data_IF_433829428985
#
_entry.id   IF_433829428985
#
_cell.length_a   1.000
_cell.length_b   1.000
_cell.length_c   1.000
_cell.angle_alpha   90.00
_cell.angle_beta   90.00
_cell.angle_gamma   90.00
#
_symmetry.space_group_name_H-M   'P 1'
#
loop_
_entity.id
_entity.type
_entity.pdbx_description
1 polymer ?
#
# COMPACT_ATOMS: atom_id res chain seq x y z
N UNK A 1 12.24 -16.63 14.36
CA UNK A 1 13.06 -15.86 13.71
C UNK A 1 12.37 -15.31 12.44
N UNK A 2 11.25 -14.67 12.25
CA UNK A 2 10.33 -14.07 11.38
C UNK A 2 9.93 -12.95 10.80
N UNK A 3 10.35 -12.60 9.44
CA UNK A 3 10.89 -11.19 9.05
C UNK A 3 10.15 -10.44 9.22
N UNK A 4 9.69 -10.18 10.30
CA UNK A 4 8.55 -8.70 10.66
C UNK A 4 9.05 -8.37 11.89
N UNK A 5 10.22 -8.20 12.08
CA UNK A 5 10.90 -7.43 13.42
C UNK A 5 10.65 -5.77 12.98
N UNK A 6 9.47 -5.54 14.55
CA UNK A 6 9.04 -4.17 14.56
C UNK A 6 9.89 -3.15 14.00
N UNK A 7 10.59 -2.61 12.78
CA UNK A 7 11.49 -1.94 12.52
C UNK A 7 11.06 -0.74 11.22
N UNK A 8 9.91 -0.40 11.35
CA UNK A 8 9.38 0.30 10.54
C UNK A 8 8.30 0.63 11.57
N UNK A 9 8.57 2.28 11.98
CA UNK A 9 7.32 2.82 12.96
C UNK A 9 5.96 2.69 12.32
N UNK A 10 5.34 3.10 13.12
CA UNK A 10 3.33 3.48 12.86
C UNK A 10 3.48 3.10 11.26
N UNK A 11 2.76 2.52 10.50
CA UNK A 11 2.38 2.72 9.36
C UNK A 11 0.91 3.08 9.05
N UNK A 12 1.19 4.16 8.73
CA UNK A 12 0.04 5.23 8.32
C UNK A 12 -0.79 4.35 6.86
N UNK A 13 -2.23 3.92 7.10
CA UNK A 13 -2.79 2.86 5.96
C UNK A 13 -4.01 3.75 5.81
N UNK A 14 -4.24 4.27 4.48
CA UNK A 14 -5.02 5.22 4.02
C UNK A 14 -5.71 4.57 2.71
N UNK A 15 -7.27 4.41 2.70
CA UNK A 15 -7.95 3.97 1.69
C UNK A 15 -7.80 4.85 0.62
N UNK A 16 -7.74 4.28 -0.38
CA UNK A 16 -7.83 5.36 -1.90
C UNK A 16 -9.52 4.82 -2.27
N UNK A 17 -10.29 5.85 -2.40
CA UNK A 17 -11.12 5.70 -3.00
C UNK A 17 -10.55 5.57 -4.89
N UNK A 18 -12.08 4.75 -5.58
CA UNK A 18 -11.41 4.90 -7.09
C UNK A 18 -11.74 6.44 -7.42
N UNK A 19 -12.18 7.00 -7.51
CA UNK A 19 -12.85 8.38 -7.30
C UNK A 19 -10.98 9.15 -7.62
N UNK A 20 -10.59 8.69 -6.47
CA UNK A 20 -9.31 9.25 -6.01
C UNK A 20 -7.51 8.54 -6.51
N UNK A 21 -8.23 7.75 -7.41
CA UNK A 21 -6.74 7.28 -8.02
C UNK A 21 -6.71 7.35 -9.13
N UNK A 22 -6.66 8.56 -9.32
CA UNK A 22 -6.15 9.38 -10.64
C UNK A 22 -4.58 8.95 -11.41
N UNK A 23 -4.02 8.21 -10.91
CA UNK A 23 -2.60 7.72 -11.19
C UNK A 23 -2.69 5.98 -11.05
N UNK A 24 -1.81 5.46 -12.34
CA UNK A 24 -1.41 4.34 -11.62
C UNK A 24 -0.20 3.72 -10.96
N UNK A 25 -0.53 2.89 -10.33
CA UNK A 25 0.94 2.20 -9.35
C UNK A 25 0.99 0.66 -9.68
N UNK A 26 1.88 0.23 -9.07
CA UNK A 26 2.69 -0.98 -8.72
C UNK A 26 2.46 -1.95 -7.50
N UNK A 27 1.51 -2.71 -7.16
CA UNK A 27 1.29 -3.33 -5.73
C UNK A 27 2.79 -4.28 -5.61
N UNK A 28 3.19 -3.70 -4.90
CA UNK A 28 4.64 -5.05 -4.11
C UNK A 28 4.07 -6.18 -3.80
N UNK A 29 3.00 -6.55 -3.49
CA UNK A 29 2.37 -7.60 -2.74
C UNK A 29 2.49 -8.74 -4.23
N UNK A 30 1.99 -8.42 -5.61
CA UNK A 30 1.56 -9.15 -6.27
C UNK A 30 2.04 -8.61 -7.71
N UNK A 31 3.44 -7.57 -7.64
CA UNK A 31 3.63 -7.03 -8.60
C UNK A 31 2.79 -6.61 -9.92
N UNK A 32 1.70 -6.34 -9.91
CA UNK A 32 0.62 -6.23 -11.04
C UNK A 32 0.12 -4.80 -10.82
N UNK A 33 0.15 -4.04 -11.92
CA UNK A 33 -0.66 -2.26 -12.11
C UNK A 33 -1.93 -2.07 -11.23
N UNK A 34 -1.97 -0.96 -10.59
CA UNK A 34 -3.25 -0.66 -9.93
C UNK A 34 -3.79 -0.16 -10.87
N UNK A 35 -4.69 -0.09 -12.02
CA UNK A 35 -5.37 0.70 -12.95
C UNK A 35 -5.44 2.31 -11.95
N UNK A 36 -5.72 3.02 -12.68
CA UNK A 36 -6.53 4.56 -12.61
C UNK A 36 -7.79 4.44 -12.42
N UNK A 37 -8.41 4.56 -11.64
CA UNK A 37 -10.60 4.31 -11.06
C UNK A 37 -10.46 3.25 -10.26
N UNK A 38 -9.46 2.51 -9.73
CA UNK A 38 -9.35 1.44 -8.55
C UNK A 38 -9.12 2.00 -7.29
N UNK A 39 -9.84 1.11 -6.48
CA UNK A 39 -10.04 1.42 -5.21
C UNK A 39 -8.86 0.59 -4.10
N UNK A 40 -8.19 1.45 -3.73
CA UNK A 40 -6.67 0.58 -3.36
C UNK A 40 -5.96 1.27 -2.00
N UNK A 41 -5.28 0.37 -1.43
CA UNK A 41 -4.74 1.14 -0.07
C UNK A 41 -3.69 1.61 -0.39
N UNK A 42 -2.91 2.87 0.54
CA UNK A 42 -1.61 3.37 0.65
C UNK A 42 -1.35 3.02 2.01
N UNK A 43 0.02 2.73 2.06
CA UNK A 43 0.60 2.08 3.43
C UNK A 43 1.95 3.35 3.55
N UNK A 44 1.89 4.06 4.33
CA UNK A 44 2.91 5.33 4.56
C UNK A 44 3.87 5.07 5.69
N UNK A 45 5.12 4.87 5.54
CA UNK A 45 5.52 4.75 6.84
C UNK A 45 6.35 6.08 7.57
N UNK A 46 5.78 6.05 8.91
CA UNK A 46 5.83 7.33 9.56
C UNK A 46 7.22 7.89 9.72
N UNK A 47 8.10 7.06 9.70
CA UNK A 47 9.56 7.37 9.86
C UNK A 47 10.23 7.74 8.15
N UNK A 48 9.15 7.27 7.16
CA UNK A 48 9.79 7.46 5.82
C UNK A 48 8.56 8.33 4.88
N UNK A 49 7.66 9.01 4.83
CA UNK A 49 6.71 9.44 4.25
C UNK A 49 6.89 9.06 2.71
N UNK A 50 8.50 9.09 2.10
CA UNK A 50 8.50 9.58 0.60
C UNK A 50 8.32 7.88 -0.09
N UNK A 51 8.39 6.62 1.17
CA UNK A 51 8.75 5.41 0.71
C UNK A 51 7.18 4.74 0.80
N UNK A 52 5.81 5.83 0.57
CA UNK A 52 4.89 5.07 0.87
C UNK A 52 4.40 4.17 -0.48
N UNK A 53 3.57 2.78 0.17
CA UNK A 53 3.78 1.82 -0.87
C UNK A 53 2.32 1.93 -1.08
N UNK A 54 1.74 1.46 -2.59
CA UNK A 54 0.45 1.16 -3.11
C UNK A 54 -0.18 -0.09 -3.21
N UNK A 55 -0.81 -0.74 -2.14
CA UNK A 55 -1.42 -2.17 -2.98
C UNK A 55 -2.77 -2.60 -3.17
N UNK A 56 -3.22 -3.19 -4.12
CA UNK A 56 -4.26 -3.35 -3.86
C UNK A 56 -5.04 -3.70 -2.80
N UNK A 57 -6.39 -3.97 -2.64
CA UNK A 57 -6.92 -4.07 -1.19
C UNK A 57 -7.01 -5.40 -0.55
N UNK A 58 -7.38 -6.40 -1.72
CA UNK A 58 -7.32 -7.71 -1.70
C UNK A 58 -5.70 -8.10 -1.33
N UNK A 59 -4.60 -7.52 -1.45
CA UNK A 59 -3.31 -8.11 -1.37
C UNK A 59 -3.03 -7.23 -0.27
N UNK A 60 -3.47 -6.60 0.17
CA UNK A 60 -2.92 -6.01 1.32
C UNK A 60 -3.71 -6.89 2.97
N UNK A 61 -5.10 -7.32 2.44
CA UNK A 61 -5.88 -8.18 3.43
C UNK A 61 -5.43 -9.48 3.81
N UNK A 62 -4.34 -10.38 2.80
CA UNK A 62 -3.34 -11.40 2.52
C UNK A 62 -2.08 -10.99 3.10
N UNK A 63 -1.47 -9.50 3.19
CA UNK A 63 0.06 -9.41 3.81
C UNK A 63 -0.26 -8.81 5.36
N UNK A 64 -1.40 -8.66 5.86
CA UNK A 64 -1.73 -8.43 7.30
C UNK A 64 -2.37 -9.45 8.07
#
# INVERSE_FOLDING_TARGET
MGLWDGSHGAVEVQRIQPYQALKRYVCPGCHQVIPRGTGHIVAVPADAPDLRRHWHKSCWERNT
#
